data_IF_759963069463
#
_entry.id   IF_759963069463
#
_cell.length_a   1.000
_cell.length_b   1.000
_cell.length_c   1.000
_cell.angle_alpha   90.00
_cell.angle_beta   90.00
_cell.angle_gamma   90.00
#
_symmetry.space_group_name_H-M   'P 1'
#
loop_
_entity.id
_entity.type
_entity.pdbx_description
1 polymer ?
#
# COMPACT_ATOMS: atom_id res chain seq x y z
N UNK A 1 4.48 5.32 -17.08
CA UNK A 1 5.95 5.10 -16.55
C UNK A 1 5.83 3.34 -15.92
N UNK A 2 6.66 2.66 -16.90
CA UNK A 2 6.67 1.35 -16.47
C UNK A 2 6.97 1.27 -14.82
N UNK A 3 6.44 0.85 -13.99
CA UNK A 3 6.69 0.69 -12.53
C UNK A 3 7.96 -0.78 -12.67
N UNK A 4 8.93 0.02 -12.06
CA UNK A 4 10.30 -1.26 -11.68
C UNK A 4 9.52 -1.93 -10.21
N UNK A 5 10.46 -2.80 -10.16
CA UNK A 5 9.92 -3.39 -8.71
C UNK A 5 10.84 -2.38 -7.62
N UNK A 6 11.66 -1.63 -7.78
CA UNK A 6 12.49 -0.93 -6.75
C UNK A 6 11.41 0.54 -6.91
N UNK A 7 11.23 1.20 -7.87
CA UNK A 7 9.72 1.98 -7.62
C UNK A 7 8.85 1.35 -6.87
N UNK A 8 8.38 0.53 -7.12
CA UNK A 8 7.04 -0.58 -6.12
C UNK A 8 7.38 -0.57 -5.03
N UNK A 9 8.38 -1.08 -4.15
CA UNK A 9 8.84 -0.83 -2.53
C UNK A 9 9.13 -0.01 -2.17
N UNK A 10 9.52 1.44 -3.52
CA UNK A 10 9.51 2.94 -2.94
C UNK A 10 7.76 3.32 -2.94
N UNK A 11 6.88 3.11 -4.15
CA UNK A 11 5.52 3.30 -3.61
C UNK A 11 5.20 2.64 -2.16
N UNK A 12 5.27 1.30 -1.82
CA UNK A 12 4.68 0.92 -0.79
C UNK A 12 5.09 1.63 0.10
N UNK A 13 6.46 1.65 0.55
CA UNK A 13 7.01 2.39 1.72
C UNK A 13 6.58 3.27 1.71
N UNK A 14 6.03 4.19 0.91
CA UNK A 14 5.50 5.92 1.08
C UNK A 14 3.93 5.34 1.86
N UNK A 15 2.97 4.50 1.32
CA UNK A 15 1.81 4.59 1.20
C UNK A 15 1.76 3.74 2.68
N UNK A 16 2.62 3.26 3.12
CA UNK A 16 2.79 2.86 4.78
C UNK A 16 3.02 4.18 5.62
N UNK A 17 4.32 4.51 5.03
CA UNK A 17 4.62 6.21 5.56
C UNK A 17 3.30 7.16 5.86
N UNK A 18 2.41 7.15 4.75
CA UNK A 18 1.40 7.89 4.70
C UNK A 18 0.13 7.38 5.57
N UNK A 19 -0.20 6.12 5.68
CA UNK A 19 -1.36 5.35 6.31
C UNK A 19 -0.57 5.53 8.19
N UNK A 20 0.39 5.66 8.70
CA UNK A 20 0.89 5.88 9.47
C UNK A 20 0.47 7.15 10.31
N UNK A 21 -0.16 8.27 8.79
CA UNK A 21 -0.45 9.87 9.47
C UNK A 21 -1.82 10.20 9.19
N UNK A 22 -2.85 8.62 8.84
CA UNK A 22 -4.16 8.96 8.71
C UNK A 22 -4.67 8.04 9.72
N UNK A 23 -5.34 9.32 10.58
CA UNK A 23 -6.09 8.91 11.81
C UNK A 23 -7.09 8.53 11.24
N UNK A 24 -7.92 8.48 10.73
CA UNK A 24 -9.19 7.85 9.85
C UNK A 24 -9.26 6.75 9.43
N UNK A 25 -7.72 6.26 8.82
CA UNK A 25 -7.68 5.11 7.85
C UNK A 25 -6.63 4.11 8.59
N UNK A 26 -5.79 4.49 9.57
CA UNK A 26 -4.81 3.42 10.38
C UNK A 26 -5.40 2.74 11.30
N UNK A 27 -6.70 3.31 12.26
CA UNK A 27 -7.88 2.46 12.89
C UNK A 27 -8.10 1.15 12.00
N UNK A 28 -8.95 1.39 11.01
CA UNK A 28 -9.81 0.69 10.48
C UNK A 28 -8.71 -0.65 9.94
N UNK A 29 -7.82 0.06 8.91
CA UNK A 29 -6.59 -1.29 8.69
C UNK A 29 -6.26 -1.82 9.41
N UNK A 30 -5.72 -1.50 10.71
CA UNK A 30 -5.49 -2.58 12.02
C UNK A 30 -6.51 -3.19 12.52
N UNK A 31 -7.55 -2.53 12.04
CA UNK A 31 -8.89 -3.52 12.48
C UNK A 31 -9.25 -3.99 11.67
N UNK A 32 -9.24 -4.53 10.36
CA UNK A 32 -9.66 -4.76 9.40
C UNK A 32 -8.29 -6.24 9.08
N UNK A 33 -6.91 -6.18 9.42
CA UNK A 33 -6.14 -6.89 9.15
C UNK A 33 -5.64 -7.88 10.42
N UNK A 34 -6.31 -7.15 11.56
CA UNK A 34 -5.87 -7.77 13.32
C UNK A 34 -4.54 -7.42 13.79
N UNK A 35 -3.52 -6.45 13.02
CA UNK A 35 -2.23 -6.01 13.31
C UNK A 35 -2.36 -5.04 14.77
N UNK A 36 -1.34 -5.06 15.61
CA UNK A 36 -1.00 -3.79 16.50
C UNK A 36 -0.39 -2.60 15.43
N UNK A 37 -0.47 -1.34 16.42
CA UNK A 37 0.38 -0.39 15.68
C UNK A 37 1.73 -0.77 15.96
N UNK A 38 2.23 -1.67 16.80
CA UNK A 38 3.65 -2.11 16.81
C UNK A 38 4.23 -3.67 16.03
N UNK A 39 3.49 -3.74 15.39
CA UNK A 39 3.28 -4.78 13.86
C UNK A 39 3.70 -4.18 12.83
N UNK A 40 2.74 -3.08 13.07
CA UNK A 40 2.92 -2.13 11.87
C UNK A 40 4.10 -0.98 11.26
N UNK A 41 4.40 -0.97 12.77
CA UNK A 41 5.76 -0.49 12.96
C UNK A 41 7.00 -1.56 12.35
N UNK A 42 6.71 -2.58 12.97
CA UNK A 42 7.97 -3.30 12.62
C UNK A 42 7.81 -3.98 11.25
N UNK A 43 6.85 -3.97 10.70
CA UNK A 43 7.05 -4.33 8.73
C UNK A 43 6.67 -3.25 8.26
N UNK A 44 6.90 -2.06 8.55
CA UNK A 44 7.19 -0.66 7.59
C UNK A 44 8.11 -1.27 6.06
N UNK A 45 9.09 -2.61 6.23
CA UNK A 45 9.99 -2.54 5.59
C UNK A 45 10.04 -3.96 4.60
N UNK A 46 8.79 -4.71 4.84
CA UNK A 46 8.05 -5.74 4.33
C UNK A 46 7.20 -5.52 3.24
N UNK A 47 7.90 -6.05 1.62
CA UNK A 47 6.99 -5.94 0.50
C UNK A 47 6.22 -6.27 0.69
N UNK A 48 5.61 -7.74 1.84
CA UNK A 48 4.25 -8.25 1.34
C UNK A 48 3.27 -7.52 2.49
N UNK A 49 3.82 -7.00 3.73
CA UNK A 49 3.38 -5.30 3.99
C UNK A 49 2.84 -4.43 3.42
N UNK A 50 3.67 -4.00 2.98
CA UNK A 50 3.53 -2.82 2.06
C UNK A 50 2.47 -3.01 0.67
N UNK A 51 2.49 -4.14 0.21
CA UNK A 51 1.60 -4.68 -0.58
C UNK A 51 0.12 -5.09 -0.06
N UNK A 52 -0.06 -5.90 1.32
CA UNK A 52 -1.09 -5.39 1.80
C UNK A 52 -2.16 -3.95 1.83
N UNK A 53 -1.16 -2.91 2.64
CA UNK A 53 -1.64 -1.76 2.63
C UNK A 53 -1.82 -0.87 1.13
N UNK A 54 -0.88 -1.30 0.39
CA UNK A 54 -1.88 -0.55 -0.90
C UNK A 54 -3.34 -1.44 -1.43
N UNK A 55 -3.08 -2.38 -1.12
CA UNK A 55 -4.68 -3.68 -1.17
C UNK A 55 -5.63 -2.44 -0.54
N UNK A 56 -5.06 -2.05 0.65
CA UNK A 56 -6.29 -1.59 1.30
C UNK A 56 -6.47 -0.14 0.58
N UNK A 57 -5.32 0.43 0.38
CA UNK A 57 -5.74 1.98 0.05
C UNK A 57 -6.41 1.90 -1.44
N UNK A 58 -6.22 0.82 -2.48
CA UNK A 58 -7.12 0.61 -3.71
C UNK A 58 -8.22 -0.18 -3.28
N UNK A 59 -9.14 -0.24 -1.81
CA UNK A 59 -10.15 -0.61 -1.87
C UNK A 59 -11.19 0.73 -2.38
N UNK A 60 -10.99 1.92 -2.40
CA UNK A 60 -11.62 3.02 -2.23
C UNK A 60 -10.91 4.32 -3.03
N UNK A 61 -11.53 4.81 -4.21
CA UNK A 61 -10.96 5.44 -5.28
C UNK A 61 -10.78 6.97 -4.53
N UNK A 62 -11.17 7.33 -3.36
CA UNK A 62 -10.97 8.26 -2.46
C UNK A 62 -9.86 8.35 -1.69
N UNK A 63 -9.47 7.13 -1.04
CA UNK A 63 -8.01 6.78 -0.31
C UNK A 63 -7.00 6.94 -1.50
N UNK A 64 -7.21 6.29 -3.20
CA UNK A 64 -6.30 6.32 -3.89
C UNK A 64 -6.28 7.75 -3.98
N UNK A 65 -7.02 8.49 -4.56
CA UNK A 65 -6.81 10.11 -4.84
C UNK A 65 -5.65 10.82 -4.11
N UNK A 66 -6.45 10.84 -2.56
CA UNK A 66 -5.48 11.47 -1.25
C UNK A 66 -4.22 10.67 -1.09
N UNK A 67 -4.06 9.31 -1.15
CA UNK A 67 -2.55 8.85 -1.53
C UNK A 67 -2.01 9.69 -2.42
N UNK A 68 -2.53 9.64 -3.72
CA UNK A 68 -1.43 9.94 -5.01
C UNK A 68 -1.65 11.74 -4.74
N UNK A 69 -2.68 11.60 -4.42
CA UNK A 69 -2.35 13.84 -4.00
C UNK A 69 -1.16 14.15 -3.11
N UNK A 70 -1.62 13.58 -1.90
CA UNK A 70 -0.10 13.62 -1.26
C UNK A 70 1.25 13.33 -1.26
N UNK A 71 1.31 12.08 -1.73
CA UNK A 71 3.07 12.40 -2.88
C UNK A 71 2.93 12.69 -3.92
N UNK A 72 2.69 13.31 -4.96
CA UNK A 72 2.51 14.20 -6.05
C UNK A 72 2.53 12.68 -7.26
N UNK A 73 1.94 11.49 -7.24
CA UNK A 73 2.09 10.33 -8.21
C UNK A 73 0.38 10.05 -9.26
N UNK A 74 0.48 9.88 -10.15
CA UNK A 74 0.13 9.92 -11.23
C UNK A 74 -0.76 8.50 -10.41
N UNK A 75 -2.30 8.63 -10.75
CA UNK A 75 -3.30 7.70 -9.65
C UNK A 75 -3.44 5.80 -10.12
N UNK A 76 -2.56 5.89 -11.29
CA UNK A 76 -2.57 4.39 -11.62
C UNK A 76 -1.28 4.15 -11.30
N UNK A 77 -0.82 4.49 -10.46
CA UNK A 77 0.73 4.18 -10.06
C UNK A 77 0.37 3.00 -8.74
N UNK A 78 -0.42 3.61 -7.87
CA UNK A 78 -0.58 2.52 -6.70
C UNK A 78 -1.23 0.91 -7.19
N UNK A 79 -1.87 0.71 -8.00
CA UNK A 79 -2.14 -0.25 -8.67
C UNK A 79 -0.67 -1.04 -10.05
N UNK A 80 0.09 0.08 -10.28
CA UNK A 80 1.13 -1.16 -11.21
C UNK A 80 2.53 -0.88 -9.86
N UNK A 81 2.09 -0.11 -8.85
CA UNK A 81 3.31 -0.64 -7.55
C UNK A 81 2.59 -1.71 -7.00
N UNK A 82 1.63 -2.17 -6.72
CA UNK A 82 1.00 -3.61 -5.89
C UNK A 82 0.91 -4.78 -7.23
N UNK A 83 1.12 -4.68 -8.19
CA UNK A 83 1.33 -5.57 -9.42
C UNK A 83 2.91 -6.20 -9.35
N UNK A 84 3.85 -5.79 -8.57
CA UNK A 84 5.14 -5.80 -8.70
C UNK A 84 5.47 -5.97 -7.29
N UNK A 85 4.51 -6.22 -6.87
CA UNK A 85 4.79 -6.57 -5.03
C UNK A 85 4.44 -7.78 -4.76
N UNK A 86 5.12 -8.80 -3.91
CA UNK A 86 4.61 -10.25 -3.50
C UNK A 86 2.80 -10.16 -2.94
N UNK A 87 2.67 -11.32 -3.86
CA UNK A 87 1.20 -11.41 -3.84
C UNK A 87 0.46 -10.53 -4.44
N UNK A 88 0.89 -9.96 -5.61
CA UNK A 88 0.29 -8.66 -6.43
C UNK A 88 0.14 -9.61 -7.69
N UNK A 89 0.84 -10.39 -8.07
CA UNK A 89 0.70 -11.08 -9.29
C UNK A 89 -0.96 -11.79 -9.65
N UNK A 90 -1.12 -11.97 -10.81
CA UNK A 90 -2.39 -12.64 -11.09
C UNK A 90 -2.30 -13.98 -10.52
N UNK A 91 -2.90 -14.59 -9.54
CA UNK A 91 -3.09 -15.94 -8.66
C UNK A 91 -3.36 -17.01 -9.51
N UNK A 92 -2.70 -17.66 -10.12
CA UNK A 92 -3.36 -18.96 -11.45
C UNK A 92 -2.95 -19.81 -10.18
N UNK A 93 -4.25 -20.00 -9.73
CA UNK A 93 -4.69 -21.50 -9.17
C UNK A 93 -5.08 -22.56 -10.34
N UNK A 94 -3.49 -22.96 -10.91
CA UNK A 94 -3.93 -24.56 -11.40
C UNK A 94 -4.42 -25.39 -11.26
#
# INVERSE_FOLDING_TARGET
>A
MTVSRELADLVGLQAVAWMAGQDDLLPVFLGATGASEQDFRDALEDPGFQGAVLDFILMDDAWVARFCDAQGLPYDTPRAARAHLPGGGEVHWT
#
